data_IF_598596935249
#
_entry.id   IF_598596935249
#
_cell.length_a   1.000
_cell.length_b   1.000
_cell.length_c   1.000
_cell.angle_alpha   90.00
_cell.angle_beta   90.00
_cell.angle_gamma   90.00
#
_symmetry.space_group_name_H-M   'P 1'
#
loop_
_entity.id
_entity.type
_entity.pdbx_description
1 polymer ?
#
# COMPACT_ATOMS: atom_id res chain seq x y z
N UNK A 1 15.26 -10.15 -12.35
CA UNK A 1 15.14 -9.66 -11.00
C UNK A 1 14.27 -7.88 -10.46
N UNK A 2 13.44 -8.49 -9.94
CA UNK A 2 12.44 -7.41 -10.53
C UNK A 2 12.74 -6.84 -9.11
N UNK A 3 13.16 -5.72 -9.37
CA UNK A 3 13.59 -4.67 -7.92
C UNK A 3 12.46 -3.95 -7.90
N UNK A 4 12.29 -4.28 -6.64
CA UNK A 4 11.03 -3.40 -6.45
C UNK A 4 10.88 -1.66 -6.34
N UNK A 5 9.85 -0.86 -6.55
CA UNK A 5 9.94 0.46 -6.68
C UNK A 5 10.35 1.48 -5.46
N UNK A 6 9.67 0.60 -4.48
CA UNK A 6 9.76 1.11 -3.28
C UNK A 6 9.23 0.07 -2.15
N UNK A 7 9.53 0.89 -0.83
CA UNK A 7 9.17 -0.44 0.50
C UNK A 7 8.45 0.24 1.32
N UNK A 8 7.18 -0.76 1.75
CA UNK A 8 6.10 -0.21 2.59
C UNK A 8 6.86 -1.06 4.34
N UNK A 9 6.48 -0.22 5.18
CA UNK A 9 6.39 -0.03 6.66
C UNK A 9 5.70 0.83 7.57
N UNK A 10 5.30 0.18 8.67
CA UNK A 10 4.66 0.90 9.80
C UNK A 10 5.25 1.06 10.60
N UNK A 11 5.49 2.45 11.27
CA UNK A 11 6.12 2.66 12.57
C UNK A 11 4.97 2.80 13.95
N UNK A 12 3.92 2.51 13.49
CA UNK A 12 2.06 2.89 14.16
C UNK A 12 2.06 1.33 14.52
N UNK A 13 2.45 -0.18 14.02
CA UNK A 13 2.27 -0.78 13.79
C UNK A 13 0.60 -1.42 13.67
N UNK A 14 0.66 -2.09 13.01
CA UNK A 14 -0.64 -2.64 11.92
C UNK A 14 -0.51 -4.16 11.49
N UNK A 15 0.43 -4.50 11.79
CA UNK A 15 0.71 -5.89 11.44
C UNK A 15 2.17 -5.77 10.10
N UNK A 16 2.44 -4.29 9.59
CA UNK A 16 2.85 -3.78 9.06
C UNK A 16 4.50 -3.27 9.39
N UNK A 17 4.73 -3.98 10.47
CA UNK A 17 6.28 -3.32 10.92
C UNK A 17 7.07 -4.07 10.39
N UNK A 18 7.16 -5.33 9.63
CA UNK A 18 8.66 -5.68 8.75
C UNK A 18 7.69 -4.79 7.27
N UNK A 19 9.51 -4.68 6.68
CA UNK A 19 9.31 -4.24 5.28
C UNK A 19 8.78 -4.96 4.61
N UNK A 20 8.30 -4.69 3.39
CA UNK A 20 7.83 -5.47 2.35
C UNK A 20 7.80 -4.75 0.66
N UNK A 21 8.57 -5.41 0.50
CA UNK A 21 8.75 -5.07 -1.50
C UNK A 21 7.52 -4.68 -1.54
N UNK A 22 7.79 -3.37 -2.46
CA UNK A 22 5.98 -3.03 -3.42
C UNK A 22 6.46 -2.68 -4.80
N UNK A 23 5.90 -3.47 -5.53
CA UNK A 23 5.99 -2.46 -7.17
C UNK A 23 4.74 -1.98 -7.67
N UNK A 24 4.73 -1.07 -7.98
CA UNK A 24 3.32 -0.22 -8.76
C UNK A 24 3.02 -1.01 -9.75
N UNK A 25 1.68 -1.00 -9.61
CA UNK A 25 0.31 -1.62 -10.72
C UNK A 25 0.30 -0.70 -11.41
N UNK A 26 -0.58 0.45 -11.15
CA UNK A 26 -0.97 1.49 -11.74
C UNK A 26 -1.48 2.15 -10.91
N UNK A 27 -1.79 3.78 -11.16
CA UNK A 27 -2.74 4.64 -10.82
C UNK A 27 -4.26 4.17 -10.47
N UNK A 28 -5.31 4.30 -9.79
CA UNK A 28 -6.27 4.31 -10.02
C UNK A 28 -7.78 5.21 -9.23
N UNK A 29 -8.43 5.09 -9.27
CA UNK A 29 -9.69 6.46 -8.83
C UNK A 29 -10.38 5.59 -7.78
N UNK A 30 -11.21 6.00 -7.14
CA UNK A 30 -11.94 6.36 -6.55
C UNK A 30 -13.23 7.30 -6.73
N UNK A 31 -14.95 7.13 -5.88
CA UNK A 31 -15.62 8.30 -6.17
C UNK A 31 -15.26 9.14 -5.55
N UNK A 32 -14.23 9.28 -4.78
CA UNK A 32 -13.75 10.29 -3.75
C UNK A 32 -12.31 11.10 -4.14
N UNK A 33 -11.51 10.37 -5.09
CA UNK A 33 -10.25 10.33 -4.75
C UNK A 33 -9.47 9.76 -6.14
N UNK A 34 -8.70 10.55 -7.00
CA UNK A 34 -8.15 10.42 -8.15
C UNK A 34 -6.92 9.99 -8.36
N UNK A 35 -6.02 9.95 -6.93
CA UNK A 35 -5.17 9.82 -6.36
C UNK A 35 -4.09 8.32 -5.96
N UNK A 36 -5.13 7.71 -6.19
CA UNK A 36 -4.41 6.32 -5.60
C UNK A 36 -3.89 5.28 -6.20
N UNK A 37 -2.86 4.80 -5.68
CA UNK A 37 -2.23 4.11 -6.27
C UNK A 37 -1.85 2.41 -6.01
N UNK A 38 -2.35 1.45 -6.90
CA UNK A 38 -2.59 0.39 -6.79
C UNK A 38 -1.01 -0.52 -6.84
N UNK A 39 -0.90 -1.52 -5.80
CA UNK A 39 0.75 -1.78 -5.44
C UNK A 39 0.66 -3.75 -5.56
N UNK A 40 1.55 -4.16 -5.71
CA UNK A 40 1.30 -5.63 -5.47
C UNK A 40 2.97 -5.29 -4.11
N UNK A 41 2.61 -6.35 -2.79
CA UNK A 41 3.63 -6.52 -1.54
C UNK A 41 4.01 -7.83 -2.06
N UNK A 42 5.45 -7.53 -1.41
CA UNK A 42 5.69 -8.84 -0.90
C UNK A 42 6.74 -8.88 0.45
N UNK A 43 6.69 -9.51 1.16
CA UNK A 43 5.92 -11.27 1.27
C UNK A 43 4.17 -10.37 1.39
N UNK A 44 3.29 -11.22 1.70
CA UNK A 44 2.03 -10.75 1.09
C UNK A 44 1.37 -10.77 2.70
N UNK A 45 0.66 -10.09 3.13
CA UNK A 45 -0.22 -10.09 4.58
C UNK A 45 -1.02 -10.94 4.30
N UNK A 46 -1.09 -11.88 5.55
CA UNK A 46 -2.08 -12.25 6.26
C UNK A 46 -3.29 -11.85 6.14
N UNK A 47 -4.16 -12.49 4.92
CA UNK A 47 -5.31 -11.94 5.46
C UNK A 47 -6.92 -12.20 6.22
N UNK A 48 -6.18 -13.59 7.06
CA UNK A 48 -7.21 -13.97 8.17
C UNK A 48 -7.56 -12.69 9.18
N UNK A 49 -6.27 -12.19 9.63
CA UNK A 49 -5.83 -11.38 10.24
C UNK A 49 -7.22 -9.79 9.96
N UNK A 50 -7.69 -9.96 8.78
CA UNK A 50 -8.38 -8.65 8.29
C UNK A 50 -9.77 -9.34 7.43
N UNK A 51 -9.34 -10.74 8.24
CA UNK A 51 -11.39 -11.41 7.57
C UNK A 51 -11.18 -11.84 6.28
N UNK A 52 -10.41 -12.07 5.54
CA UNK A 52 -10.29 -13.21 4.27
C UNK A 52 -10.23 -14.63 4.83
N UNK A 53 -10.17 -15.04 5.79
CA UNK A 53 -10.02 -16.36 5.61
C UNK A 53 -8.43 -16.81 5.96
N UNK A 54 -8.02 -17.89 5.55
CA UNK A 54 -6.89 -18.55 4.05
C UNK A 54 -6.44 -17.93 3.09
N UNK A 55 -6.70 -16.83 2.90
CA UNK A 55 -6.55 -15.90 1.55
C UNK A 55 -5.64 -14.93 2.12
N UNK A 56 -4.03 -14.72 1.18
CA UNK A 56 -2.97 -13.78 1.49
C UNK A 56 -3.55 -12.36 0.73
N UNK A 57 -3.09 -11.40 1.29
CA UNK A 57 -3.44 -10.32 0.08
C UNK A 57 -1.60 -9.77 -0.51
N UNK A 58 -1.70 -9.89 -1.20
CA UNK A 58 -0.98 -9.51 -2.07
C UNK A 58 -0.64 -8.10 -3.02
N UNK A 59 -2.06 -7.84 -3.22
CA UNK A 59 -2.34 -6.19 -3.47
C UNK A 59 -3.09 -5.80 -2.53
N UNK A 60 -2.52 -3.80 -2.74
CA UNK A 60 -3.37 -3.38 -1.69
C UNK A 60 -3.21 -1.83 -2.40
N UNK A 61 -4.34 -1.09 -2.05
CA UNK A 61 -4.66 0.45 -2.19
C UNK A 61 -3.46 1.20 -0.98
N UNK A 62 -2.78 2.09 -2.20
CA UNK A 62 -2.16 2.98 -0.92
C UNK A 62 -2.49 4.56 -1.74
N UNK A 63 -2.68 5.36 -0.51
CA UNK A 63 -3.00 6.70 -0.98
C UNK A 63 -1.93 7.77 0.10
N UNK A 64 -1.86 8.96 -0.63
CA UNK A 64 -0.95 9.56 0.69
C UNK A 64 -1.67 10.34 1.84
N UNK A 65 -1.07 10.47 2.44
CA UNK A 65 -1.64 10.71 3.79
C UNK A 65 -2.34 12.61 3.97
N UNK A 66 -1.30 13.34 3.81
CA UNK A 66 -1.21 14.65 3.73
C UNK A 66 -1.33 15.45 2.29
N UNK A 67 -2.54 16.11 2.65
CA UNK A 67 -2.23 16.80 0.87
C UNK A 67 -1.32 17.75 0.60
N UNK A 68 -1.13 17.71 -0.93
CA UNK A 68 0.54 18.19 -0.88
C UNK A 68 0.94 17.39 -1.82
N UNK A 69 1.39 15.58 -0.94
CA UNK A 69 2.23 14.73 -1.01
C UNK A 69 1.71 13.90 -2.65
N UNK A 70 2.50 13.70 -3.40
CA UNK A 70 1.92 12.59 -4.46
C UNK A 70 3.02 11.67 -4.45
N UNK A 71 2.30 10.26 -4.82
CA UNK A 71 3.12 9.14 -5.24
C UNK A 71 3.67 9.19 -6.86
N UNK A 72 3.13 10.06 -7.62
CA UNK A 72 3.70 10.02 -8.53
C UNK A 72 4.05 11.27 -9.59
N UNK A 73 5.23 11.76 -9.53
CA UNK A 73 6.59 10.52 -8.32
C UNK A 73 6.54 11.56 -6.88
N UNK A 74 7.01 10.46 -6.27
CA UNK A 74 7.57 10.63 -4.70
C UNK A 74 8.30 11.58 -4.84
N UNK A 75 8.16 12.94 -4.00
CA UNK A 75 9.18 13.68 -4.20
C UNK A 75 10.21 13.90 -2.82
N UNK A 76 9.84 13.15 -1.58
CA UNK A 76 10.07 13.19 -0.61
C UNK A 76 10.40 11.64 0.33
N UNK A 77 11.19 11.33 1.11
CA UNK A 77 10.67 10.19 1.98
C UNK A 77 11.47 10.00 3.13
N UNK A 78 10.75 9.55 3.95
CA UNK A 78 9.74 8.33 3.87
C UNK A 78 8.14 9.35 3.30
N UNK A 79 7.23 8.96 2.42
CA UNK A 79 6.24 9.20 2.59
C UNK A 79 4.87 8.71 3.63
N UNK A 80 4.34 9.26 3.61
CA UNK A 80 3.25 8.74 4.77
C UNK A 80 1.64 8.34 4.42
N UNK A 81 1.29 7.37 4.39
CA UNK A 81 0.30 6.83 3.24
C UNK A 81 -0.65 6.13 4.52
N UNK A 82 -2.05 6.11 3.81
CA UNK A 82 -2.95 5.47 4.20
C UNK A 82 -2.82 4.16 3.17
N UNK A 83 -3.34 2.42 3.86
CA UNK A 83 -3.14 1.50 3.25
C UNK A 83 -4.45 0.81 3.13
N UNK A 84 -5.08 0.37 2.74
CA UNK A 84 -6.20 -0.13 2.38
C UNK A 84 -6.55 -1.63 1.65
N UNK A 85 -6.91 -2.42 2.22
CA UNK A 85 -7.27 -3.93 1.57
C UNK A 85 -8.80 -3.65 0.56
N UNK A 86 -8.38 -4.80 -0.64
CA UNK A 86 -9.53 -4.85 -1.85
C UNK A 86 -10.38 -6.42 -1.16
N UNK A 87 -11.43 -5.97 -1.44
CA UNK A 87 -12.83 -6.79 -1.66
C UNK A 87 -12.98 -7.56 -3.08
N UNK A 88 -11.92 -7.15 -4.13
CA UNK A 88 -12.56 -7.20 -5.65
C UNK A 88 -11.36 -8.36 -5.62
N UNK A 89 -11.62 -9.47 -6.91
CA UNK A 89 -10.92 -9.52 -7.76
C UNK A 89 -10.66 -9.28 -8.57
N UNK A 90 -9.04 -9.24 -9.59
CA UNK A 90 -8.40 -8.54 -10.71
C UNK A 90 -8.63 -7.21 -10.33
N UNK A 91 -8.05 -6.55 -9.62
CA UNK A 91 -8.25 -5.14 -9.12
C UNK A 91 -7.15 -4.35 -10.34
N UNK A 92 -5.94 -5.16 -10.71
CA UNK A 92 -5.79 -4.48 -11.72
C UNK A 92 -6.19 -4.22 -13.24
N UNK A 93 -7.93 -5.00 -13.33
CA UNK A 93 -7.91 -4.87 -14.40
C UNK A 93 -9.15 -3.75 -14.42
N UNK A 94 -8.64 -3.27 -12.87
CA UNK A 94 -10.23 -1.94 -12.85
C UNK A 94 -9.79 -0.48 -13.25
N UNK A 95 -10.06 0.37 -13.46
CA UNK A 95 -9.49 1.88 -14.05
C UNK A 95 -10.22 2.34 -12.30
N UNK A 96 -11.05 1.99 -12.12
CA UNK A 96 -12.10 2.53 -10.75
C UNK A 96 -12.28 1.59 -9.90
N UNK A 97 -11.99 2.07 -8.35
CA UNK A 97 -12.24 1.28 -7.81
C UNK A 97 -13.30 1.82 -6.59
N UNK A 98 -14.65 1.37 -6.23
CA UNK A 98 -15.41 1.98 -5.42
C UNK A 98 -15.05 1.99 -3.84
N UNK A 99 -15.24 3.12 -2.99
CA UNK A 99 -14.93 3.49 -1.91
C UNK A 99 -15.58 2.09 -0.84
N UNK A 100 -16.94 1.43 -0.89
CA UNK A 100 -16.97 0.23 -1.09
C UNK A 100 -16.66 -1.06 -0.96
N UNK A 101 -15.68 -0.66 -2.12
CA UNK A 101 -14.89 -2.64 -2.76
C UNK A 101 -13.30 -2.36 -1.99
N UNK A 102 -12.85 -1.69 -1.15
CA UNK A 102 -11.92 -1.53 -0.30
C UNK A 102 -12.22 -1.21 1.13
N UNK A 103 -11.26 -1.65 1.84
CA UNK A 103 -11.49 -0.61 3.70
C UNK A 103 -9.94 -0.20 3.68
N UNK A 104 -9.65 0.56 4.55
CA UNK A 104 -8.32 1.05 5.17
C UNK A 104 -8.09 -0.03 6.61
N UNK A 105 -7.22 -0.21 5.86
CA UNK A 105 -6.15 -1.70 7.04
C UNK A 105 -4.96 -0.58 8.07
N UNK A 106 -4.41 0.32 7.89
CA UNK A 106 -3.65 1.00 8.82
C UNK A 106 -2.99 2.26 8.04
N UNK A 107 -2.18 2.49 8.85
CA UNK A 107 -1.21 3.54 8.19
C UNK A 107 0.57 3.09 8.04
N UNK A 108 0.94 3.39 7.23
CA UNK A 108 2.24 3.43 6.87
C UNK A 108 3.20 4.49 6.15
N UNK A 109 4.32 3.98 5.82
CA UNK A 109 5.67 4.39 5.75
C UNK A 109 5.94 3.64 4.07
N UNK A 110 5.88 4.76 2.46
CA UNK A 110 6.60 4.00 1.84
C UNK A 110 7.97 4.71 2.05
N UNK A 111 9.34 3.75 1.50
CA UNK A 111 10.58 4.26 1.75
C UNK A 111 11.66 4.10 0.57
N UNK A 112 12.62 4.98 -0.14
CA UNK A 112 12.85 4.08 -1.20
C UNK A 112 14.06 2.79 -1.48
N UNK A 113 14.39 2.72 -0.41
CA UNK A 113 15.19 1.28 0.17
C UNK A 113 14.45 0.45 1.15
N UNK A 114 14.87 -0.61 0.90
CA UNK A 114 14.60 -1.30 2.48
C UNK A 114 15.07 -0.96 3.90
N UNK A 115 16.66 -0.76 3.16
CA UNK A 115 17.53 -0.54 4.94
C UNK A 115 16.69 0.59 5.80
N UNK A 116 16.29 1.60 4.99
CA UNK A 116 15.12 2.95 5.39
C UNK A 116 14.35 2.56 6.26
N UNK A 117 13.18 1.22 5.33
CA UNK A 117 12.59 0.82 5.92
C UNK A 117 12.19 0.01 7.81
N UNK A 118 14.15 -0.63 7.41
CA UNK A 118 13.84 -1.12 8.73
C UNK A 118 14.44 -0.65 9.55
N UNK A 119 15.13 0.80 9.20
CA UNK A 119 15.75 1.83 9.85
C UNK A 119 14.97 2.51 10.39
N UNK A 120 13.37 2.63 10.24
CA UNK A 120 12.13 3.24 11.14
C UNK A 120 12.80 3.35 12.36
N UNK A 121 12.11 4.48 12.90
CA UNK A 121 13.24 4.74 14.35
C UNK A 121 11.28 4.22 14.71
N UNK A 122 10.94 3.25 15.90
CA UNK A 122 9.86 3.24 16.43
C UNK A 122 10.20 4.02 17.33
#
# INVERSE_FOLDING_TARGET
MDNPDFYLASSEGYHLEEPRSCKRIKRVRSDNRDDLLLVRVEPPLIGQIYGLGGSDIDTLLVATRHKGDSLFPAKEWPVFVHVARLFIENPEEREQIHDNEFESIGWAELYATEEAARAKEM
#
